data_IF_839537658227
#
_entry.id   IF_839537658227
#
_cell.length_a   1.000
_cell.length_b   1.000
_cell.length_c   1.000
_cell.angle_alpha   90.00
_cell.angle_beta   90.00
_cell.angle_gamma   90.00
#
_symmetry.space_group_name_H-M   'P 1'
#
loop_
_entity.id
_entity.type
_entity.pdbx_description
1 polymer ?
#
# COMPACT_ATOMS: atom_id res chain seq x y z
N UNK A 1 8.50 17.76 15.01
CA UNK A 1 9.64 16.61 15.76
C UNK A 1 11.01 17.75 15.01
N UNK A 2 11.94 18.17 16.06
CA UNK A 2 13.18 18.27 15.40
C UNK A 2 13.95 17.30 15.12
N UNK A 3 14.41 17.75 13.75
CA UNK A 3 15.50 16.55 13.56
C UNK A 3 17.01 17.18 13.97
N UNK A 4 16.96 16.66 15.49
CA UNK A 4 18.30 16.96 15.75
C UNK A 4 19.63 16.41 14.63
N UNK A 5 20.25 17.35 14.80
CA UNK A 5 21.60 17.18 13.34
C UNK A 5 22.54 16.54 14.01
N UNK A 6 22.77 15.06 14.15
CA UNK A 6 23.23 13.87 14.07
C UNK A 6 24.41 14.33 13.31
N UNK A 7 25.60 13.99 13.91
CA UNK A 7 27.21 13.68 13.23
C UNK A 7 27.19 13.16 11.90
N UNK A 8 27.93 12.95 11.08
CA UNK A 8 27.64 12.16 10.03
C UNK A 8 28.26 10.92 10.35
N UNK A 9 29.35 10.93 11.21
CA UNK A 9 29.57 9.62 12.25
C UNK A 9 28.39 8.97 12.76
N UNK A 10 27.68 9.40 13.40
CA UNK A 10 26.63 8.68 13.81
C UNK A 10 25.58 8.07 13.20
N UNK A 11 25.19 8.98 12.33
CA UNK A 11 24.66 8.03 10.92
C UNK A 11 25.03 7.20 10.11
N UNK A 12 25.83 7.24 9.85
CA UNK A 12 27.13 5.92 9.38
C UNK A 12 26.98 5.19 10.35
N UNK A 13 27.33 4.61 11.95
CA UNK A 13 27.49 4.02 12.44
C UNK A 13 25.74 3.45 12.82
N UNK A 14 24.77 4.28 12.60
CA UNK A 14 22.95 3.67 12.67
C UNK A 14 22.98 3.04 11.26
N UNK A 15 23.72 3.64 10.15
CA UNK A 15 22.94 3.09 8.84
C UNK A 15 23.81 1.33 8.91
N UNK A 16 25.33 1.21 9.74
CA UNK A 16 25.69 -0.05 9.58
C UNK A 16 25.08 -0.61 10.09
N UNK A 17 24.59 -0.55 11.26
CA UNK A 17 23.82 -1.43 12.16
C UNK A 17 22.33 -1.82 11.21
N UNK A 18 21.58 -1.30 10.80
CA UNK A 18 20.55 -1.47 10.26
C UNK A 18 20.97 -2.26 8.89
N UNK A 19 22.20 -1.96 8.19
CA UNK A 19 22.78 -3.04 7.10
C UNK A 19 23.08 -4.39 7.85
N UNK A 20 23.42 -4.56 9.14
CA UNK A 20 23.70 -5.70 9.74
C UNK A 20 22.37 -6.52 10.07
N UNK A 21 21.12 -6.11 10.06
CA UNK A 21 20.08 -6.52 10.66
C UNK A 21 19.21 -6.67 9.04
N UNK A 22 19.20 -6.11 8.17
CA UNK A 22 18.88 -6.33 6.55
C UNK A 22 19.93 -7.34 6.15
N UNK A 23 21.03 -7.88 6.53
CA UNK A 23 21.87 -9.13 5.41
C UNK A 23 20.91 -10.16 6.37
N UNK A 24 20.85 -10.14 7.62
CA UNK A 24 20.27 -11.43 8.21
C UNK A 24 18.74 -11.55 8.06
N UNK A 25 17.85 -10.66 7.21
CA UNK A 25 16.34 -10.84 6.39
C UNK A 25 16.43 -11.74 5.81
N UNK A 26 15.66 -13.18 5.91
CA UNK A 26 15.46 -14.10 5.01
C UNK A 26 14.71 -14.23 4.01
N UNK A 27 15.06 -13.91 2.69
CA UNK A 27 14.23 -13.54 1.72
C UNK A 27 13.26 -14.81 0.87
N UNK A 28 12.11 -14.33 0.96
CA UNK A 28 11.63 -15.69 -0.49
C UNK A 28 11.98 -15.36 -1.27
N UNK A 29 11.63 -16.36 -2.29
CA UNK A 29 12.07 -16.53 -3.90
C UNK A 29 10.56 -15.63 -4.11
N UNK A 30 11.47 -14.80 -5.21
CA UNK A 30 9.98 -14.13 -5.73
C UNK A 30 8.96 -15.15 -6.72
N UNK A 31 9.44 -16.24 -7.43
CA UNK A 31 9.19 -17.62 -8.06
C UNK A 31 7.94 -18.33 -7.45
N UNK A 32 7.79 -18.03 -5.96
CA UNK A 32 7.29 -18.59 -4.91
C UNK A 32 5.89 -17.41 -4.44
N UNK A 33 6.68 -16.21 -4.32
CA UNK A 33 5.95 -15.11 -3.80
C UNK A 33 4.86 -14.34 -4.93
N UNK A 34 5.45 -14.34 -6.30
CA UNK A 34 4.51 -14.10 -7.33
C UNK A 34 3.15 -14.47 -7.17
N UNK A 35 2.69 -15.91 -7.41
CA UNK A 35 1.70 -16.65 -7.86
C UNK A 35 0.64 -15.88 -6.42
N UNK A 36 1.08 -15.88 -5.65
CA UNK A 36 0.42 -15.91 -4.04
C UNK A 36 -0.23 -14.40 -4.01
N UNK A 37 0.49 -13.34 -4.56
CA UNK A 37 0.18 -12.35 -4.70
C UNK A 37 -1.17 -11.76 -6.03
N UNK A 38 -0.55 -12.82 -7.15
CA UNK A 38 -1.44 -12.65 -8.44
C UNK A 38 -2.78 -13.18 -7.95
N UNK A 39 -2.59 -14.36 -7.24
CA UNK A 39 -3.85 -14.96 -6.71
C UNK A 39 -5.14 -14.48 -5.98
N UNK A 40 -4.04 -13.92 -4.98
CA UNK A 40 -4.88 -12.67 -4.31
C UNK A 40 -5.84 -11.91 -5.37
N UNK A 41 -4.90 -10.97 -5.85
CA UNK A 41 -5.55 -9.53 -6.60
C UNK A 41 -6.71 -10.61 -8.22
N UNK A 42 -6.60 -11.33 -8.08
CA UNK A 42 -7.42 -12.32 -9.08
C UNK A 42 -8.64 -12.57 -8.57
N UNK A 43 -8.76 -12.80 -6.87
CA UNK A 43 -9.82 -13.21 -6.14
C UNK A 43 -10.37 -11.98 -6.17
N UNK A 44 -9.68 -11.24 -5.74
CA UNK A 44 -10.91 -9.75 -5.32
C UNK A 44 -11.26 -9.00 -6.45
N UNK A 45 -10.67 -9.08 -7.51
CA UNK A 45 -10.70 -8.29 -9.13
C UNK A 45 -12.17 -7.99 -9.67
N UNK A 46 -12.75 -9.25 -8.67
CA UNK A 46 -14.11 -9.67 -9.29
C UNK A 46 -14.87 -8.29 -8.48
N UNK A 47 -15.08 -8.02 -7.36
CA UNK A 47 -15.49 -7.47 -6.75
C UNK A 47 -14.88 -6.03 -6.41
N UNK A 48 -13.59 -5.65 -6.70
CA UNK A 48 -12.93 -4.39 -6.58
C UNK A 48 -13.98 -3.26 -7.55
N UNK A 49 -14.53 -2.55 -6.73
CA UNK A 49 -15.30 -0.92 -7.20
C UNK A 49 -14.78 -0.23 -8.68
N UNK A 50 -13.23 -0.42 -8.41
CA UNK A 50 -12.56 0.73 -9.19
C UNK A 50 -12.34 0.17 -10.44
N UNK A 51 -11.76 -1.59 -10.59
CA UNK A 51 -11.54 -2.25 -11.88
C UNK A 51 -12.78 -2.30 -12.25
N UNK A 52 -14.31 -2.82 -11.92
CA UNK A 52 -15.56 -3.35 -12.53
C UNK A 52 -16.90 -1.79 -12.54
N UNK A 53 -16.55 -0.97 -12.05
CA UNK A 53 -17.11 0.57 -11.95
C UNK A 53 -17.86 0.08 -10.64
N UNK A 54 -18.89 1.28 -9.95
CA UNK A 54 -19.65 1.04 -9.31
C UNK A 54 -20.89 1.47 -9.80
N UNK A 55 -21.89 0.75 -9.83
CA UNK A 55 -23.20 1.26 -10.51
C UNK A 55 -23.78 2.76 -10.18
N UNK A 56 -24.06 3.49 -10.56
CA UNK A 56 -24.57 5.11 -10.24
C UNK A 56 -25.22 5.08 -8.90
N UNK A 57 -26.43 4.07 -8.31
CA UNK A 57 -27.36 3.95 -7.60
C UNK A 57 -26.54 3.76 -5.95
N UNK A 58 -25.39 2.82 -6.16
CA UNK A 58 -24.44 2.52 -5.09
C UNK A 58 -23.16 3.47 -5.22
N UNK A 59 -22.92 4.41 -5.78
CA UNK A 59 -22.19 5.57 -5.73
C UNK A 59 -22.24 6.09 -4.51
N UNK A 60 -21.48 6.13 -3.39
CA UNK A 60 -21.74 7.50 -2.59
C UNK A 60 -21.12 8.73 -2.70
N UNK A 61 -20.52 9.19 -4.28
CA UNK A 61 -20.23 10.47 -4.79
C UNK A 61 -20.91 10.60 -5.93
N UNK A 62 -21.64 10.11 -6.18
CA UNK A 62 -23.07 10.64 -6.79
C UNK A 62 -23.63 11.90 -6.50
N UNK A 63 -23.45 12.70 -7.33
CA UNK A 63 -24.48 14.18 -7.37
C UNK A 63 -25.88 13.76 -6.55
N UNK A 64 -26.16 14.12 -5.19
CA UNK A 64 -27.30 13.99 -4.71
C UNK A 64 -28.48 15.18 -5.74
N UNK A 65 -29.16 14.66 -6.44
CA UNK A 65 -30.35 15.22 -7.27
C UNK A 65 -30.55 16.19 -5.80
N UNK A 66 -30.70 17.89 -5.98
CA UNK A 66 -31.12 18.82 -5.43
C UNK A 66 -32.51 18.52 -5.11
N UNK A 67 -32.98 18.58 -3.78
CA UNK A 67 -34.20 18.53 -3.03
C UNK A 67 -35.48 19.81 -3.99
N UNK A 68 -36.06 18.88 -4.92
CA UNK A 68 -37.16 19.84 -5.66
C UNK A 68 -38.21 19.56 -4.77
N UNK A 69 -37.98 20.98 -4.24
CA UNK A 69 -39.49 20.99 -3.43
C UNK A 69 -40.53 21.68 -4.67
N UNK A 70 -41.49 20.51 -4.04
CA UNK A 70 -42.80 20.16 -5.12
C UNK A 70 -43.93 21.01 -4.34
#
# INVERSE_FOLDING_TARGET
AMEEERTPEETAKMEAEQLRIEVKLTREKISKVAPDILAHVESNMADDPLVKGVPEDKNPFKEKGGCVIS
#
